data_IF_796974841886
#
_entry.id   IF_796974841886
#
_cell.length_a   1.000
_cell.length_b   1.000
_cell.length_c   1.000
_cell.angle_alpha   90.00
_cell.angle_beta   90.00
_cell.angle_gamma   90.00
#
_symmetry.space_group_name_H-M   'P 1'
#
loop_
_entity.id
_entity.type
_entity.pdbx_description
1 polymer ?
#
# COMPACT_ATOMS: atom_id res chain seq x y z
N UNK A 1 -49.65 10.16 34.59
CA UNK A 1 -48.44 9.21 34.76
C UNK A 1 -47.76 10.23 35.44
N UNK A 2 -46.48 9.55 36.40
CA UNK A 2 -45.87 10.16 37.62
C UNK A 2 -45.02 11.29 36.62
N UNK A 3 -44.42 12.10 37.36
CA UNK A 3 -43.73 12.78 36.78
C UNK A 3 -42.23 12.22 37.02
N UNK A 4 -42.00 11.63 38.24
CA UNK A 4 -40.87 10.77 38.33
C UNK A 4 -40.38 9.59 37.28
N UNK A 5 -41.63 9.00 36.82
CA UNK A 5 -41.68 8.10 35.85
C UNK A 5 -41.19 8.54 34.78
N UNK A 6 -41.86 9.44 34.33
CA UNK A 6 -41.53 10.16 33.25
C UNK A 6 -40.08 10.91 32.55
N UNK A 7 -39.88 11.46 33.76
CA UNK A 7 -38.05 11.59 34.18
C UNK A 7 -37.33 10.37 34.12
N UNK A 8 -37.61 9.26 34.79
CA UNK A 8 -36.47 8.03 34.45
C UNK A 8 -37.05 7.37 33.20
N UNK A 9 -38.07 7.36 32.61
CA UNK A 9 -38.29 6.97 31.31
C UNK A 9 -37.06 7.83 29.76
N UNK A 10 -37.09 8.97 30.30
CA UNK A 10 -36.77 10.05 29.36
C UNK A 10 -34.87 9.64 29.59
N UNK A 11 -34.54 9.53 31.14
CA UNK A 11 -33.20 9.20 31.21
C UNK A 11 -32.70 7.92 30.53
N UNK A 12 -33.58 6.74 30.60
CA UNK A 12 -32.88 5.37 30.03
C UNK A 12 -33.12 5.49 28.72
N UNK A 13 -33.66 6.84 27.71
CA UNK A 13 -33.74 6.79 26.92
C UNK A 13 -33.09 7.16 25.92
N UNK A 14 -32.05 8.57 26.86
CA UNK A 14 -31.25 8.93 26.06
C UNK A 14 -30.06 8.43 26.27
N UNK A 15 -29.95 7.05 27.64
CA UNK A 15 -28.93 6.48 27.51
C UNK A 15 -28.86 5.24 26.26
N UNK A 16 -30.38 4.80 26.29
CA UNK A 16 -29.81 3.75 25.00
C UNK A 16 -29.78 4.20 23.67
N UNK A 17 -30.24 5.61 23.07
CA UNK A 17 -30.03 6.33 22.26
C UNK A 17 -28.54 6.86 22.13
N UNK A 18 -27.58 6.95 23.08
CA UNK A 18 -25.97 7.81 23.58
C UNK A 18 -25.40 6.13 23.14
N UNK A 19 -26.05 5.19 23.42
CA UNK A 19 -25.64 3.43 23.35
C UNK A 19 -25.58 3.19 22.11
N UNK A 20 -26.97 3.04 21.54
CA UNK A 20 -27.07 2.76 20.29
C UNK A 20 -25.97 3.83 18.74
N UNK A 21 -25.79 5.14 19.14
CA UNK A 21 -24.90 5.89 18.87
C UNK A 21 -23.33 5.61 18.45
N UNK A 22 -23.17 5.20 19.87
CA UNK A 22 -21.37 5.05 20.16
C UNK A 22 -21.55 3.62 19.24
N UNK A 23 -22.69 2.56 19.32
CA UNK A 23 -22.37 1.04 18.64
C UNK A 23 -22.30 1.42 17.40
N UNK A 24 -23.63 2.08 16.57
CA UNK A 24 -23.31 2.65 15.22
C UNK A 24 -22.02 3.34 14.79
N UNK A 25 -21.26 4.20 15.50
CA UNK A 25 -19.78 4.85 15.36
C UNK A 25 -18.85 3.39 15.10
N UNK A 26 -18.76 2.62 16.37
CA UNK A 26 -17.89 1.51 15.95
C UNK A 26 -18.29 0.33 15.02
N UNK A 27 -19.37 0.50 14.27
CA UNK A 27 -19.38 -1.23 13.59
C UNK A 27 -19.54 -0.29 12.61
N UNK A 28 -20.29 1.55 12.11
CA UNK A 28 -20.89 1.48 10.62
C UNK A 28 -20.14 2.45 10.37
N UNK A 29 -19.28 3.44 11.09
CA UNK A 29 -18.29 4.32 10.22
C UNK A 29 -17.33 4.68 10.06
N UNK A 30 -16.73 4.08 9.01
CA UNK A 30 -14.87 3.82 8.51
C UNK A 30 -14.15 5.41 8.79
N UNK A 31 -14.19 5.92 10.25
CA UNK A 31 -13.16 6.41 10.55
C UNK A 31 -13.38 7.04 12.10
N UNK A 32 -12.91 7.87 12.97
CA UNK A 32 -12.98 6.67 14.37
C UNK A 32 -14.11 7.38 15.11
N UNK A 33 -14.46 6.53 16.00
CA UNK A 33 -15.57 6.50 16.67
C UNK A 33 -15.53 7.59 17.67
N UNK A 34 -17.02 7.78 17.66
CA UNK A 34 -17.18 9.44 18.25
C UNK A 34 -16.30 9.88 19.59
N UNK A 35 -15.90 8.62 20.81
CA UNK A 35 -15.05 8.51 21.76
C UNK A 35 -13.93 7.73 21.93
N UNK A 36 -13.02 7.71 20.44
CA UNK A 36 -12.28 6.97 20.32
C UNK A 36 -11.29 7.94 20.61
N UNK A 37 -11.11 9.19 20.46
CA UNK A 37 -10.24 10.56 21.02
C UNK A 37 -10.15 10.77 22.20
N UNK A 38 -10.55 9.82 23.34
CA UNK A 38 -11.07 9.64 24.81
C UNK A 38 -10.37 8.90 25.16
N UNK A 39 -10.49 7.44 24.41
CA UNK A 39 -10.02 6.02 24.78
C UNK A 39 -8.71 6.27 24.70
N UNK A 40 -7.84 4.95 26.04
CA UNK A 40 -6.51 4.79 26.59
C UNK A 40 -6.26 3.74 25.40
N UNK A 41 -7.08 3.33 24.38
CA UNK A 41 -6.60 1.46 23.76
C UNK A 41 -6.48 2.34 22.93
N UNK A 42 -6.20 3.00 21.92
CA UNK A 42 -6.58 3.45 20.46
C UNK A 42 -7.34 3.10 19.79
N UNK A 43 -7.18 3.40 18.41
CA UNK A 43 -8.27 2.86 17.49
C UNK A 43 -7.73 1.24 16.87
N UNK A 44 -8.82 0.79 16.90
CA UNK A 44 -9.02 -0.90 16.49
C UNK A 44 -8.80 -1.11 15.19
N UNK A 45 -8.67 -0.07 14.23
CA UNK A 45 -8.58 -0.11 12.88
C UNK A 45 -7.02 -0.17 12.19
N UNK A 46 -6.32 0.96 13.41
CA UNK A 46 -5.03 1.01 13.78
C UNK A 46 -4.09 -0.28 14.27
N UNK A 47 -4.52 -1.24 15.05
CA UNK A 47 -4.03 -2.25 16.00
C UNK A 47 -3.24 -3.28 14.85
N UNK A 48 -2.22 -3.58 14.83
CA UNK A 48 -1.16 -4.17 13.83
C UNK A 48 -1.72 -5.81 13.57
N UNK A 49 -2.63 -6.14 14.76
CA UNK A 49 -2.90 -7.62 15.10
C UNK A 49 -4.25 -7.96 14.28
N UNK A 50 -4.99 -6.73 13.80
CA UNK A 50 -6.00 -7.21 12.93
C UNK A 50 -5.65 -7.47 11.67
N UNK A 51 -6.08 -8.61 11.56
CA UNK A 51 -5.83 -9.02 10.08
C UNK A 51 -7.38 -8.72 9.15
N UNK A 52 -7.97 -8.61 9.70
CA UNK A 52 -9.13 -7.74 8.43
C UNK A 52 -8.86 -6.54 7.75
N UNK A 53 -7.95 -5.78 8.84
CA UNK A 53 -7.26 -4.59 8.21
C UNK A 53 -6.35 -4.24 7.10
N UNK A 54 -5.84 -6.08 7.30
CA UNK A 54 -4.62 -6.41 6.20
C UNK A 54 -4.97 -7.24 5.10
N UNK A 55 -6.46 -8.23 5.48
CA UNK A 55 -7.18 -8.63 4.08
C UNK A 55 -7.74 -7.42 3.37
N UNK A 56 -8.59 -6.50 3.90
CA UNK A 56 -9.18 -5.06 3.31
C UNK A 56 -7.87 -4.20 2.77
N UNK A 57 -6.92 -4.15 2.81
CA UNK A 57 -5.80 -3.58 2.95
C UNK A 57 -4.99 -4.07 1.34
N UNK A 58 -4.73 -5.23 1.68
CA UNK A 58 -4.34 -6.72 0.35
C UNK A 58 -4.67 -7.33 -0.18
N UNK A 59 -6.55 -7.49 -0.02
CA UNK A 59 -7.29 -7.94 -0.79
C UNK A 59 -8.20 -7.09 -1.70
N UNK A 60 -7.45 -5.91 -2.10
CA UNK A 60 -7.98 -5.14 -2.92
C UNK A 60 -7.50 -5.05 -4.05
N UNK A 61 -7.92 -4.65 -5.05
CA UNK A 61 -7.42 -4.59 -6.81
C UNK A 61 -6.27 -3.41 -6.67
N UNK A 62 -5.43 -3.28 -6.37
CA UNK A 62 -4.33 -2.21 -6.18
C UNK A 62 -4.52 -1.81 -7.46
N UNK A 63 -3.99 -0.26 -7.73
CA UNK A 63 -3.75 0.84 -8.47
C UNK A 63 -2.39 -0.17 -9.63
N UNK A 64 -2.26 0.70 -10.95
CA UNK A 64 -0.47 0.32 -11.40
C UNK A 64 0.23 1.35 -11.20
N UNK A 65 1.51 1.10 -11.34
CA UNK A 65 2.61 1.77 -11.40
C UNK A 65 3.13 1.94 -13.06
N UNK A 66 3.11 2.63 -13.33
CA UNK A 66 3.67 3.24 -14.89
C UNK A 66 5.07 3.85 -15.13
N UNK A 67 5.72 3.35 -15.66
CA UNK A 67 7.10 4.42 -16.69
C UNK A 67 6.93 4.31 -17.65
N UNK A 68 6.62 5.55 -18.10
CA UNK A 68 5.70 6.24 -19.59
C UNK A 68 5.20 5.23 -20.06
N UNK A 69 4.78 4.51 -20.32
CA UNK A 69 3.61 3.33 -21.34
C UNK A 69 3.78 2.01 -20.73
N UNK A 70 4.98 1.66 -19.66
CA UNK A 70 5.03 0.39 -19.20
C UNK A 70 4.79 0.13 -18.19
N UNK A 71 4.05 -0.69 -17.99
CA UNK A 71 3.86 -1.22 -16.91
C UNK A 71 4.71 -2.04 -15.80
N UNK A 72 4.78 -1.53 -14.67
CA UNK A 72 6.21 -1.82 -13.87
C UNK A 72 5.79 -2.43 -12.36
N UNK A 73 4.44 -2.31 -12.05
CA UNK A 73 3.78 -3.42 -11.09
C UNK A 73 2.36 -3.19 -11.42
N UNK A 74 1.81 -4.41 -11.23
CA UNK A 74 0.35 -4.82 -11.15
C UNK A 74 -0.16 -5.70 -9.94
N UNK A 75 -1.89 -5.79 -10.59
CA UNK A 75 -1.93 -6.78 -9.34
C UNK A 75 -3.10 -7.85 -10.09
N UNK A 76 -2.42 -9.05 -9.84
CA UNK A 76 -3.15 -10.18 -10.75
C UNK A 76 -4.26 -10.78 -9.87
N UNK A 77 -5.52 -11.17 -10.02
CA UNK A 77 -6.36 -12.05 -9.74
C UNK A 77 -5.72 -13.29 -8.63
N UNK A 78 -5.93 -13.71 -7.65
CA UNK A 78 -5.21 -15.06 -7.36
C UNK A 78 -6.51 -15.62 -6.56
N UNK A 79 -6.31 -17.03 -6.75
CA UNK A 79 -7.52 -18.14 -5.80
C UNK A 79 -7.43 -18.34 -4.88
N UNK A 80 -6.29 -17.51 -3.41
CA UNK A 80 -6.17 -17.45 -2.37
C UNK A 80 -7.08 -16.68 -1.56
N UNK A 81 -6.41 -16.80 -0.27
CA UNK A 81 -6.91 -15.83 1.24
C UNK A 81 -6.89 -14.38 0.79
N UNK A 82 -5.71 -14.09 -0.43
CA UNK A 82 -5.59 -12.90 -0.12
C UNK A 82 -6.23 -12.05 -1.32
N UNK A 83 -7.20 -12.85 -2.07
CA UNK A 83 -7.76 -12.40 -3.65
C UNK A 83 -6.67 -11.84 -4.65
N UNK A 84 -5.67 -10.81 -4.53
CA UNK A 84 -5.16 -10.18 -5.73
C UNK A 84 -3.51 -10.27 -4.91
N UNK A 85 -2.55 -10.91 -5.79
CA UNK A 85 -1.42 -11.20 -6.07
C UNK A 85 -0.19 -9.86 -6.99
N UNK A 86 0.58 -8.75 -6.09
CA UNK A 86 1.05 -8.16 -6.46
C UNK A 86 2.24 -8.59 -7.83
N UNK A 87 1.93 -8.27 -8.90
CA UNK A 87 2.94 -8.52 -9.97
C UNK A 87 4.05 -7.84 -9.96
N UNK A 88 5.53 -7.59 -10.33
CA UNK A 88 6.33 -6.74 -10.85
C UNK A 88 7.35 -7.35 -12.03
N UNK A 89 6.49 -6.89 -13.83
CA UNK A 89 6.97 -7.71 -14.73
C UNK A 89 8.34 -7.36 -14.99
N UNK A 90 9.52 -5.73 -14.60
CA UNK A 90 10.09 -5.91 -14.78
C UNK A 90 11.24 -5.75 -13.65
N UNK A 91 10.68 -7.03 -12.80
CA UNK A 91 11.68 -7.27 -11.65
C UNK A 91 12.86 -6.36 -10.82
N UNK A 92 14.35 -6.47 -11.14
CA UNK A 92 14.99 -6.05 -10.42
C UNK A 92 15.36 -4.90 -11.07
N UNK A 93 15.18 -4.18 -12.38
CA UNK A 93 15.32 -3.20 -13.25
C UNK A 93 14.42 -2.15 -12.56
N UNK A 94 13.45 -2.02 -11.67
CA UNK A 94 12.36 -1.11 -11.41
C UNK A 94 12.26 -1.32 -10.02
N UNK A 95 12.34 -2.34 -9.27
CA UNK A 95 12.61 -2.37 -7.43
C UNK A 95 13.12 -1.41 -6.90
N UNK A 96 14.37 -0.29 -7.66
CA UNK A 96 14.53 0.34 -6.53
C UNK A 96 13.95 2.12 -6.82
N UNK A 97 12.85 1.69 -7.90
CA UNK A 97 11.59 2.96 -7.57
C UNK A 97 10.20 1.93 -7.03
N UNK A 98 9.57 0.87 -7.80
CA UNK A 98 8.58 0.49 -6.94
C UNK A 98 8.57 -0.22 -5.27
N UNK A 99 9.74 -0.38 -4.94
CA UNK A 99 10.17 -1.03 -3.53
C UNK A 99 9.38 -2.42 -3.62
N UNK A 100 9.05 -2.82 -2.89
CA UNK A 100 8.31 -4.45 -2.93
C UNK A 100 6.84 -3.47 -1.82
N UNK A 101 5.93 -5.15 -1.70
CA UNK A 101 4.94 -4.94 -0.96
C UNK A 101 4.60 -6.23 -0.72
N UNK A 102 4.43 -6.35 0.55
CA UNK A 102 4.20 -7.81 1.08
C UNK A 102 3.21 -8.12 1.73
N UNK A 103 2.61 -9.11 1.60
CA UNK A 103 1.21 -9.65 2.67
C UNK A 103 1.90 -10.00 3.79
N UNK A 104 3.06 -10.87 3.51
CA UNK A 104 2.77 -11.94 4.55
C UNK A 104 3.92 -11.23 5.54
N UNK A 105 5.06 -10.24 5.15
CA UNK A 105 5.78 -9.21 6.04
C UNK A 105 4.63 -7.80 6.72
N UNK A 106 3.52 -7.51 6.04
CA UNK A 106 2.67 -6.81 6.03
C UNK A 106 3.55 -5.45 6.15
N UNK A 107 4.55 -5.17 5.37
CA UNK A 107 5.36 -4.18 4.95
C UNK A 107 5.42 -3.20 3.80
N UNK A 108 6.07 -2.67 3.67
CA UNK A 108 5.94 -1.88 2.16
C UNK A 108 7.24 -0.61 2.15
N UNK A 109 7.68 -0.66 0.68
CA UNK A 109 8.86 0.34 0.90
C UNK A 109 8.72 0.87 -0.62
N UNK A 110 9.66 2.21 -0.76
CA UNK A 110 9.75 2.54 -1.86
C UNK A 110 7.86 3.09 -2.64
N UNK A 111 7.88 3.61 -3.35
CA UNK A 111 6.49 3.73 -4.44
C UNK A 111 5.60 3.33 -3.38
N UNK A 112 5.52 1.96 -3.51
CA UNK A 112 4.16 1.10 -3.20
C UNK A 112 3.84 1.76 -1.47
N UNK A 113 5.08 2.03 -0.48
CA UNK A 113 4.40 2.77 0.41
C UNK A 113 4.17 4.22 0.32
N UNK A 114 5.03 4.92 -0.28
CA UNK A 114 4.66 6.85 -0.66
C UNK A 114 3.81 6.58 -1.21
N UNK A 115 3.06 6.16 -2.18
CA UNK A 115 1.76 6.11 -3.21
C UNK A 115 1.10 5.19 -2.26
N UNK A 116 0.70 5.04 -1.40
CA UNK A 116 0.30 3.30 -0.65
C UNK A 116 -1.59 4.33 -0.70
N UNK A 117 -1.88 5.20 -0.65
CA UNK A 117 -3.00 6.11 -0.59
C UNK A 117 -3.84 6.05 -1.70
N UNK A 118 -2.66 6.04 -2.36
CA UNK A 118 -3.62 6.08 -4.44
C UNK A 118 -3.63 5.16 -5.17
N UNK A 119 -2.75 3.75 -4.59
CA UNK A 119 -2.48 2.79 -5.14
C UNK A 119 -4.00 1.55 -3.84
N UNK A 120 -3.98 2.09 -2.94
CA UNK A 120 -5.08 1.30 -2.49
C UNK A 120 -6.61 2.47 -2.71
N UNK A 121 -6.28 3.28 -3.56
CA UNK A 121 -7.76 3.92 -3.44
C UNK A 121 -8.26 4.66 -2.48
N UNK A 122 -7.66 4.88 -1.48
CA UNK A 122 -7.97 6.23 -0.33
C UNK A 122 -7.99 7.19 -0.62
N UNK A 123 -7.31 7.41 -1.31
CA UNK A 123 -7.31 9.28 -1.63
C UNK A 123 -8.43 9.63 -2.07
N UNK A 124 -8.37 11.28 -1.29
CA UNK A 124 -9.47 12.08 -1.46
C UNK A 124 -9.88 12.13 -2.94
N UNK A 125 -9.32 12.63 -3.82
CA UNK A 125 -9.07 12.91 -5.23
C UNK A 125 -10.03 11.32 -6.06
N UNK A 126 -10.24 10.27 -5.30
CA UNK A 126 -10.72 9.49 -5.86
C UNK A 126 -11.88 8.56 -5.23
N UNK A 127 -12.67 9.36 -4.22
CA UNK A 127 -13.68 9.79 -3.67
C UNK A 127 -14.80 9.76 -4.13
N UNK A 128 -15.30 10.21 -5.68
CA UNK A 128 -15.96 10.12 -6.38
C UNK A 128 -16.36 8.75 -7.03
N UNK A 129 -15.08 8.41 -7.48
CA UNK A 129 -15.08 7.14 -7.87
C UNK A 129 -15.40 5.92 -7.02
N UNK A 130 -15.25 6.23 -5.72
CA UNK A 130 -15.59 5.22 -4.80
C UNK A 130 -16.91 5.37 -4.36
N UNK A 131 -17.57 7.13 -4.24
CA UNK A 131 -19.35 6.74 -4.03
C UNK A 131 -19.71 6.01 -5.47
N UNK A 132 -19.10 5.98 -6.47
CA UNK A 132 -20.12 5.22 -7.80
C UNK A 132 -19.84 4.33 -7.63
N UNK A 133 -18.61 3.34 -7.05
CA UNK A 133 -18.41 2.13 -7.22
C UNK A 133 -19.44 1.45 -6.08
N UNK A 134 -19.70 2.09 -4.86
CA UNK A 134 -20.75 2.01 -4.02
C UNK A 134 -21.75 1.76 -4.40
N UNK A 135 -22.41 2.70 -5.56
CA UNK A 135 -23.87 3.12 -6.01
C UNK A 135 -24.22 1.47 -7.19
N UNK A 136 -23.08 1.35 -8.09
CA UNK A 136 -22.97 0.45 -9.30
C UNK A 136 -22.86 -1.10 -8.75
N UNK A 137 -22.40 -1.24 -7.41
CA UNK A 137 -21.19 -2.32 -6.77
C UNK A 137 -20.60 -2.83 -7.42
N UNK A 138 -19.60 -1.73 -8.57
CA UNK A 138 -18.47 -2.98 -8.83
C UNK A 138 -17.20 -2.36 -7.58
N UNK A 139 -15.74 -3.54 -7.85
CA UNK A 139 -15.36 -3.91 -7.24
C UNK A 139 -14.66 -2.16 -7.49
N UNK A 140 -14.21 -2.06 -5.94
CA UNK A 140 -13.20 -0.60 -5.85
C UNK A 140 -11.69 -1.04 -6.38
N UNK A 141 -11.11 -0.61 -7.29
CA UNK A 141 -10.29 -0.43 -7.82
C UNK A 141 -9.32 0.63 -7.49
N UNK A 142 -8.15 0.78 -7.09
CA UNK A 142 -6.81 1.60 -6.72
C UNK A 142 -6.69 2.61 -7.48
N UNK A 143 -6.17 3.84 -7.69
CA UNK A 143 -5.69 4.64 -8.61
C UNK A 143 -4.22 4.59 -9.12
N UNK A 144 -4.38 4.25 -10.43
CA UNK A 144 -2.91 4.06 -11.11
C UNK A 144 -2.08 5.15 -11.17
N UNK A 145 -0.73 4.94 -10.78
CA UNK A 145 -0.08 5.89 -10.70
C UNK A 145 1.36 6.40 -12.35
N UNK A 146 1.62 7.25 -13.08
CA UNK A 146 2.25 7.21 -13.76
C UNK A 146 3.57 8.18 -13.55
N UNK A 147 4.55 7.59 -13.73
CA UNK A 147 6.42 8.19 -13.66
C UNK A 147 6.85 8.82 -14.29
N UNK A 148 7.77 9.49 -14.24
CA UNK A 148 8.27 10.65 -15.04
C UNK A 148 9.70 9.69 -15.77
N UNK A 149 9.77 8.40 -15.78
CA UNK A 149 11.19 7.01 -15.96
C UNK A 149 10.66 6.98 -17.42
N UNK A 150 11.29 7.20 -18.23
CA UNK A 150 11.96 6.43 -19.44
C UNK A 150 12.42 5.33 -19.16
N UNK A 151 11.84 3.82 -19.55
CA UNK A 151 11.84 2.75 -19.85
C UNK A 151 13.03 2.39 -20.37
N UNK A 152 13.36 3.52 -22.03
CA UNK A 152 14.37 2.83 -22.65
C UNK A 152 15.92 3.58 -21.80
N UNK A 153 15.20 4.76 -21.23
CA UNK A 153 16.72 5.21 -20.40
C UNK A 153 16.95 4.81 -19.33
N UNK A 154 16.14 4.08 -18.79
CA UNK A 154 16.14 2.73 -17.40
C UNK A 154 16.78 1.94 -17.96
N UNK A 155 16.95 1.23 -18.74
CA UNK A 155 17.49 0.39 -19.31
C UNK A 155 18.64 0.23 -20.00
N UNK A 156 19.44 1.41 -20.48
CA UNK A 156 20.71 1.80 -21.15
C UNK A 156 21.32 2.08 -19.59
N UNK A 157 20.67 2.99 -18.73
CA UNK A 157 21.33 2.71 -17.11
C UNK A 157 21.54 1.25 -16.23
N UNK A 158 21.14 0.46 -16.59
CA UNK A 158 20.91 -0.87 -15.95
C UNK A 158 22.19 -1.99 -16.58
N UNK A 159 21.93 -1.82 -17.99
CA UNK A 159 23.12 -2.19 -19.14
C UNK A 159 24.15 -1.37 -18.85
N UNK A 160 24.76 -0.16 -18.38
CA UNK A 160 25.57 0.30 -18.08
C UNK A 160 25.94 0.23 -16.97
N UNK A 161 25.66 -0.42 -16.50
CA UNK A 161 26.03 -0.95 -14.60
C UNK A 161 26.82 -2.18 -14.86
N UNK A 162 26.34 -2.83 -15.80
CA UNK A 162 26.72 -4.05 -16.00
C UNK A 162 27.28 -5.28 -15.35
N UNK A 163 26.44 -5.49 -13.86
CA UNK A 163 26.26 -6.01 -12.69
C UNK A 163 27.07 -5.18 -11.71
N UNK A 164 28.20 -4.01 -11.76
CA UNK A 164 29.33 -3.44 -11.10
C UNK A 164 28.17 -2.82 -9.87
N UNK A 165 28.68 -2.66 -9.05
CA UNK A 165 28.17 -2.54 -7.71
C UNK A 165 27.72 -0.55 -7.82
N UNK A 166 26.58 -0.35 -7.97
CA UNK A 166 27.01 1.55 -8.07
C UNK A 166 25.29 2.10 -7.99
N UNK A 167 24.90 2.91 -8.68
CA UNK A 167 23.86 3.58 -8.63
C UNK A 167 23.92 4.68 -10.47
N UNK A 168 22.96 4.64 -10.36
CA UNK A 168 22.65 5.62 -11.61
C UNK A 168 21.47 6.65 -11.95
N UNK A 169 21.13 7.61 -12.08
CA UNK A 169 20.66 8.41 -12.04
C UNK A 169 20.62 9.51 -13.29
N UNK A 170 19.44 10.01 -14.29
CA UNK A 170 19.23 10.96 -15.20
C UNK A 170 18.50 11.55 -14.85
N UNK A 171 18.01 12.96 -15.37
CA UNK A 171 17.29 13.82 -15.05
C UNK A 171 17.50 14.61 -16.10
N UNK A 172 15.93 15.12 -16.53
CA UNK A 172 15.65 16.23 -17.11
C UNK A 172 15.99 17.69 -16.63
N UNK A 173 16.94 18.29 -16.86
CA UNK A 173 17.07 19.81 -16.25
C UNK A 173 16.55 20.50 -16.40
N UNK A 174 15.66 20.62 -17.75
CA UNK A 174 14.91 21.96 -17.78
C UNK A 174 13.25 21.74 -16.72
N UNK A 175 13.08 20.16 -16.51
CA UNK A 175 11.81 20.04 -16.24
C UNK A 175 11.97 19.69 -14.42
N UNK A 176 13.02 18.97 -14.14
CA UNK A 176 13.09 18.53 -13.07
C UNK A 176 12.78 17.09 -12.96
N UNK A 177 12.45 16.67 -14.01
CA UNK A 177 12.21 14.94 -14.42
C UNK A 177 12.95 14.09 -14.24
N UNK A 178 12.57 12.94 -13.21
CA UNK A 178 13.82 11.65 -13.48
C UNK A 178 13.64 10.73 -14.66
N UNK A 179 14.07 10.75 -15.19
CA UNK A 179 13.87 9.92 -16.47
C UNK A 179 14.71 8.14 -16.05
N UNK A 180 15.73 8.15 -15.35
CA UNK A 180 16.28 7.00 -14.65
C UNK A 180 16.56 6.83 -13.56
N UNK A 181 16.89 5.51 -12.62
CA UNK A 181 17.31 5.63 -11.61
C UNK A 181 17.04 4.58 -10.90
N UNK A 182 18.92 3.54 -11.52
CA UNK A 182 18.94 2.65 -11.31
C UNK A 182 19.72 2.32 -10.33
N UNK A 183 19.33 1.09 -9.25
CA UNK A 183 20.96 0.95 -7.97
C UNK A 183 20.89 -0.82 -8.29
N UNK A 184 22.31 -0.78 -8.45
CA UNK A 184 23.18 -2.41 -8.37
C UNK A 184 23.94 -2.46 -7.74
N UNK A 185 23.87 -3.99 -6.97
CA UNK A 185 22.85 -4.72 -7.05
C UNK A 185 21.56 -4.83 -6.66
N UNK A 186 20.33 -5.18 -7.75
CA UNK A 186 18.91 -5.20 -7.03
C UNK A 186 18.21 -6.09 -6.72
N UNK A 187 16.99 -6.28 -6.56
CA UNK A 187 16.34 -7.97 -6.03
C UNK A 187 14.98 -8.24 -6.89
N UNK A 188 14.59 -8.89 -6.72
CA UNK A 188 13.23 -9.31 -7.28
C UNK A 188 12.00 -9.22 -6.43
N UNK A 189 11.75 -8.12 -6.43
CA UNK A 189 10.27 -7.77 -5.58
C UNK A 189 9.25 -8.81 -5.20
N UNK A 190 9.06 -9.76 -6.71
CA UNK A 190 8.00 -10.76 -6.69
C UNK A 190 8.41 -12.00 -5.48
N UNK A 191 9.34 -12.00 -5.44
CA UNK A 191 9.96 -13.17 -4.22
C UNK A 191 9.28 -12.23 -2.76
N UNK A 192 9.09 -11.34 -2.39
CA UNK A 192 8.89 -10.57 -1.59
C UNK A 192 7.22 -10.77 -1.08
N UNK A 193 6.55 -10.68 -2.54
CA UNK A 193 5.25 -10.08 -3.06
C UNK A 193 4.08 -11.79 -2.97
N UNK A 194 5.23 -12.65 -2.81
CA UNK A 194 4.87 -13.98 -2.60
C UNK A 194 3.65 -14.07 -1.82
N UNK A 195 2.70 -14.79 -1.67
CA UNK A 195 1.92 -15.04 -0.81
C UNK A 195 1.82 -16.34 0.43
N UNK A 196 3.18 -17.12 -0.05
CA UNK A 196 3.90 -17.93 0.49
C UNK A 196 4.69 -17.53 1.54
N UNK A 197 4.23 -17.35 3.14
CA UNK A 197 5.48 -17.02 3.92
C UNK A 197 6.30 -17.69 3.79
N UNK A 198 6.79 -18.91 3.92
CA UNK A 198 8.09 -19.63 4.27
C UNK A 198 8.91 -19.15 2.49
N UNK A 199 8.30 -19.01 1.78
CA UNK A 199 9.25 -18.28 0.57
C UNK A 199 9.70 -17.16 0.82
N UNK A 200 8.50 -15.98 1.02
CA UNK A 200 9.18 -14.64 1.61
C UNK A 200 10.12 -14.76 2.63
N UNK A 201 9.92 -15.33 3.71
CA UNK A 201 10.72 -15.05 4.56
C UNK A 201 12.46 -15.58 4.51
N UNK A 202 12.28 -17.03 3.44
CA UNK A 202 13.89 -17.02 2.63
C UNK A 202 14.63 -16.34 2.21
N UNK A 203 13.45 -15.77 1.05
CA UNK A 203 14.30 -14.50 0.61
C UNK A 203 14.82 -13.26 0.95
N UNK A 204 13.87 -12.55 2.30
CA UNK A 204 14.46 -12.02 3.30
C UNK A 204 15.83 -12.40 3.55
N UNK A 205 15.59 -13.04 4.27
CA UNK A 205 17.14 -13.54 5.15
C UNK A 205 18.08 -13.49 3.87
N UNK A 206 17.92 -14.15 2.94
CA UNK A 206 18.93 -13.86 1.85
C UNK A 206 19.55 -12.62 1.66
N UNK A 207 18.35 -11.48 0.98
CA UNK A 207 18.38 -10.40 0.88
C UNK A 207 19.29 -9.43 1.82
N UNK A 208 18.63 -9.83 3.20
CA UNK A 208 19.51 -9.17 4.23
C UNK A 208 21.01 -9.68 4.24
N UNK A 209 20.84 -10.93 4.23
CA UNK A 209 22.43 -11.34 4.48
C UNK A 209 23.60 -11.25 3.52
N UNK A 210 22.97 -10.85 2.32
CA UNK A 210 24.01 -10.23 1.06
C UNK A 210 24.69 -9.56 1.88
N UNK A 211 26.25 -9.75 1.50
CA UNK A 211 27.17 -8.60 1.82
C UNK A 211 26.74 -7.41 0.84
N UNK A 212 26.72 -7.71 -0.75
CA UNK A 212 26.13 -6.17 -1.79
C UNK A 212 24.88 -5.59 -1.69
N UNK A 213 24.20 -5.97 -0.26
CA UNK A 213 23.00 -5.03 0.06
C UNK A 213 22.22 -4.57 -1.05
N UNK A 214 21.38 -5.76 -1.49
CA UNK A 214 20.53 -5.40 -2.83
C UNK A 214 19.11 -4.35 -2.87
N UNK A 215 18.76 -4.98 -1.50
CA UNK A 215 17.97 -3.93 -0.88
C UNK A 215 18.22 -2.46 -0.83
N UNK A 216 19.87 -2.36 -0.82
CA UNK A 216 19.54 -1.15 -0.43
C UNK A 216 19.53 0.15 -1.72
N UNK A 217 18.60 1.04 -2.19
CA UNK A 217 18.50 1.69 -3.13
C UNK A 217 19.50 2.41 -2.84
N UNK A 218 20.54 2.70 -3.62
CA UNK A 218 22.06 3.64 -3.52
C UNK A 218 21.65 5.29 -4.49
N UNK A 219 21.26 4.91 -4.97
CA UNK A 219 20.61 6.27 -5.37
C UNK A 219 20.42 7.49 -4.37
N UNK A 220 19.31 6.82 -3.66
CA UNK A 220 18.95 8.09 -2.71
C UNK A 220 19.52 8.04 -1.27
N UNK A 221 19.70 6.45 -0.67
CA UNK A 221 20.03 6.63 0.46
C UNK A 221 21.74 6.29 0.56
N UNK A 222 22.62 6.56 -0.16
CA UNK A 222 24.27 5.85 0.30
C UNK A 222 24.75 4.21 -0.03
N UNK A 223 25.83 4.30 0.72
CA UNK A 223 26.21 3.08 0.46
C UNK A 223 26.52 2.57 1.75
#
# INVERSE_FOLDING_TARGET
MNRQIRQVTVLVLVMVLALAASLTSVQGLNRPALWESSSQQGTLTTDSRNARMVYAQFGTDRGQILAGDTVIADSEPSDDAYTYQRTYPGGELYAPLTGYFSTSFSSMTGLELTANSVLNGEDPSLFSSRIKSLVTGETQQGGAIKLTIDPRVQQAAWDALGGRRGAVVALDPSTGAILALVSSPSYDPNLLAAHDSDTVQSAWESLNDDPAKPLVNRTIGGD
#
